data_IF_433513005558
#
_entry.id   IF_433513005558
#
_cell.length_a   1.000
_cell.length_b   1.000
_cell.length_c   1.000
_cell.angle_alpha   90.00
_cell.angle_beta   90.00
_cell.angle_gamma   90.00
#
_symmetry.space_group_name_H-M   'P 1'
#
loop_
_entity.id
_entity.type
_entity.pdbx_description
1 polymer ?
#
# COMPACT_ATOMS: atom_id res chain seq x y z
N UNK A 1 -15.84 -2.43 3.02
CA UNK A 1 -15.98 -2.61 1.77
C UNK A 1 -15.50 -3.88 1.28
N UNK A 2 -16.22 -4.75 0.47
CA UNK A 2 -15.58 -5.87 -0.14
C UNK A 2 -15.22 -6.19 -1.29
N UNK A 3 -13.82 -5.31 -1.34
CA UNK A 3 -12.90 -5.41 -2.58
C UNK A 3 -11.67 -5.21 -2.06
N UNK A 4 -10.46 -5.37 -2.93
CA UNK A 4 -10.15 -6.27 -4.04
C UNK A 4 -10.87 -7.95 -4.09
N UNK A 5 -11.27 -8.75 -4.97
CA UNK A 5 -11.17 -10.14 -4.84
C UNK A 5 -10.11 -11.00 -5.73
N UNK A 6 -9.25 -11.43 -5.56
CA UNK A 6 -8.18 -12.12 -6.38
C UNK A 6 -7.23 -11.05 -7.06
N UNK A 7 -7.01 -10.04 -6.27
CA UNK A 7 -6.34 -8.59 -7.07
C UNK A 7 -7.17 -7.98 -7.87
N UNK A 8 -8.38 -7.98 -8.14
CA UNK A 8 -9.31 -7.55 -8.99
C UNK A 8 -10.51 -6.61 -8.18
N UNK A 9 -10.56 -5.64 -9.44
CA UNK A 9 -11.43 -4.47 -9.05
C UNK A 9 -12.76 -4.94 -10.45
N UNK A 10 -13.80 -4.89 -10.23
CA UNK A 10 -14.52 -5.06 -11.45
C UNK A 10 -13.63 -6.42 -12.45
N UNK A 11 -13.88 -5.67 -13.63
CA UNK A 11 -12.81 -6.72 -14.87
C UNK A 11 -11.33 -6.15 -14.99
N UNK A 12 -10.95 -5.33 -14.27
CA UNK A 12 -9.67 -5.09 -14.20
C UNK A 12 -8.92 -4.93 -12.98
N UNK A 13 -7.88 -5.52 -13.03
CA UNK A 13 -6.87 -5.58 -12.40
C UNK A 13 -6.38 -7.16 -12.25
N UNK A 14 -6.05 -7.86 -11.21
CA UNK A 14 -5.54 -9.15 -10.93
C UNK A 14 -3.81 -9.01 -11.42
N UNK A 15 -2.80 -10.21 -11.26
CA UNK A 15 -1.89 -10.59 -11.71
C UNK A 15 -1.35 -10.91 -13.17
N UNK A 16 -0.84 -10.97 -13.62
CA UNK A 16 -0.52 -11.27 -14.81
C UNK A 16 1.10 -10.90 -14.97
N UNK A 17 1.43 -11.93 -14.45
CA UNK A 17 3.17 -12.11 -14.88
C UNK A 17 3.98 -13.12 -14.84
N UNK A 18 5.10 -13.24 -14.92
CA UNK A 18 5.40 -14.65 -14.99
C UNK A 18 5.68 -15.48 -13.83
N UNK A 19 5.49 -17.04 -14.05
CA UNK A 19 5.42 -17.56 -12.88
C UNK A 19 6.63 -17.51 -11.92
N UNK A 20 7.56 -17.24 -12.49
CA UNK A 20 8.87 -17.06 -11.70
C UNK A 20 8.69 -15.77 -11.43
N UNK A 21 7.93 -14.99 -11.07
CA UNK A 21 7.47 -13.95 -10.02
C UNK A 21 6.70 -14.35 -8.88
N UNK A 22 5.59 -14.97 -9.19
CA UNK A 22 3.95 -15.04 -8.26
C UNK A 22 4.99 -15.30 -6.61
N UNK A 23 5.90 -15.99 -6.66
CA UNK A 23 6.10 -16.09 -5.59
C UNK A 23 6.32 -14.68 -4.36
N UNK A 24 7.58 -14.23 -5.22
CA UNK A 24 7.76 -12.81 -4.59
C UNK A 24 6.28 -11.99 -4.60
N UNK A 25 5.59 -11.77 -5.32
CA UNK A 25 4.53 -11.39 -5.12
C UNK A 25 3.36 -11.54 -4.09
N UNK A 26 3.38 -12.96 -3.90
CA UNK A 26 2.57 -13.50 -2.90
C UNK A 26 3.45 -13.91 -1.14
N UNK A 27 4.72 -12.99 -1.07
CA UNK A 27 5.67 -12.74 0.10
C UNK A 27 4.91 -11.29 -0.06
N UNK A 28 5.28 -10.44 -0.89
CA UNK A 28 4.67 -9.06 -0.49
C UNK A 28 3.37 -8.87 0.05
N UNK A 29 2.34 -9.43 -0.86
CA UNK A 29 1.19 -9.52 -0.43
C UNK A 29 0.73 -10.19 0.86
N UNK A 30 1.35 -10.88 1.48
CA UNK A 30 1.41 -11.21 2.82
C UNK A 30 2.05 -10.63 4.06
N UNK A 31 3.49 -10.13 3.41
CA UNK A 31 3.62 -8.85 4.49
C UNK A 31 2.96 -7.75 4.20
N UNK A 32 2.66 -7.44 3.13
CA UNK A 32 1.49 -6.50 3.42
C UNK A 32 0.10 -6.29 4.28
N UNK A 33 -0.01 -7.55 3.93
CA UNK A 33 -1.52 -7.58 5.16
C UNK A 33 -1.43 -7.73 6.55
N UNK A 34 -0.17 -8.25 7.13
CA UNK A 34 0.70 -8.12 8.38
C UNK A 34 0.86 -6.75 8.42
N UNK A 35 1.59 -5.99 8.23
CA UNK A 35 1.92 -4.71 8.37
C UNK A 35 0.50 -3.62 8.08
N UNK A 36 -0.02 -3.62 7.32
CA UNK A 36 -0.84 -2.33 6.63
C UNK A 36 -1.50 -1.89 8.00
N UNK A 37 -2.09 -2.99 9.41
CA UNK A 37 -2.84 -2.87 10.46
C UNK A 37 -1.73 -2.80 11.55
N UNK A 38 -0.32 -2.86 11.64
CA UNK A 38 0.27 -2.88 12.57
C UNK A 38 0.95 -1.83 13.29
N UNK A 39 0.44 -1.24 14.56
CA UNK A 39 0.68 -0.15 14.99
C UNK A 39 1.85 0.49 15.04
N UNK A 40 3.23 -0.31 15.34
CA UNK A 40 4.55 0.33 15.30
C UNK A 40 4.94 0.41 14.09
N UNK A 41 4.61 0.12 12.88
CA UNK A 41 4.69 0.19 11.46
C UNK A 41 4.37 1.50 11.19
N UNK A 42 2.39 1.38 11.44
CA UNK A 42 2.07 3.08 11.26
C UNK A 42 2.71 3.74 11.85
N UNK A 43 3.54 3.87 13.01
CA UNK A 43 3.92 4.47 13.94
C UNK A 43 4.93 5.60 12.93
N UNK A 44 6.50 4.48 12.73
CA UNK A 44 7.31 4.41 12.03
C UNK A 44 6.90 5.21 10.61
N UNK A 45 6.04 5.13 9.78
CA UNK A 45 5.79 5.53 8.90
C UNK A 45 5.30 7.21 8.73
N UNK A 46 4.20 7.16 9.85
CA UNK A 46 4.04 8.74 10.00
C UNK A 46 5.37 9.56 10.19
N UNK A 47 6.25 8.80 11.46
CA UNK A 47 7.40 9.48 11.45
C UNK A 47 8.38 10.32 10.52
N UNK A 48 8.10 9.63 9.55
CA UNK A 48 8.67 9.87 8.08
C UNK A 48 8.05 10.52 7.10
N UNK A 49 6.81 10.49 7.14
CA UNK A 49 6.26 10.90 6.26
C UNK A 49 6.26 12.20 7.21
N UNK A 50 6.35 12.78 8.32
CA UNK A 50 6.09 14.21 9.21
C UNK A 50 7.66 14.75 8.83
N UNK A 51 8.61 13.80 9.51
CA UNK A 51 10.32 14.48 9.89
C UNK A 51 11.17 14.27 8.44
N UNK A 52 10.75 13.19 7.73
CA UNK A 52 11.61 13.53 6.36
C UNK A 52 10.96 14.22 5.17
N UNK A 53 9.65 13.28 5.03
CA UNK A 53 8.97 13.56 3.53
C UNK A 53 8.46 15.38 3.82
N UNK A 54 8.03 16.02 5.07
CA UNK A 54 7.53 17.18 5.15
C UNK A 54 5.67 17.11 5.44
N UNK A 55 5.41 16.15 5.56
CA UNK A 55 3.54 16.39 5.53
C UNK A 55 3.16 16.65 6.85
N UNK A 56 2.44 17.23 7.06
CA UNK A 56 1.26 17.00 5.80
C UNK A 56 1.74 18.62 4.80
N UNK A 57 1.17 18.17 3.48
CA UNK A 57 1.46 19.50 2.82
C UNK A 57 0.59 20.09 2.50
N UNK A 58 1.11 21.71 2.59
CA UNK A 58 -0.30 22.89 2.88
C UNK A 58 -1.10 22.50 1.42
N UNK A 59 -2.54 22.87 1.99
CA UNK A 59 -3.66 23.42 0.93
C UNK A 59 -3.40 24.91 0.89
N UNK A 60 -2.45 25.31 -0.37
CA UNK A 60 -2.45 26.77 -0.55
C UNK A 60 -3.80 27.14 -1.63
N UNK A 61 -4.65 28.37 -1.47
CA UNK A 61 -6.04 28.93 -2.14
C UNK A 61 -5.30 30.02 -3.02
N UNK A 62 -5.07 29.62 -4.19
CA UNK A 62 -4.87 30.50 -5.26
C UNK A 62 -5.87 31.40 -5.75
N UNK A 63 -5.98 32.90 -5.48
CA UNK A 63 -6.59 33.52 -5.89
C UNK A 63 -6.08 35.01 -6.73
#
# INVERSE_FOLDING_TARGET
MKYPKDGKFGEFGGRYIPETLVPAIEELEENYLKFKDNKDFKKELDYYLKQYAGRPTPLYYAK
#
